data_IF_863364863968
#
_entry.id   IF_863364863968
#
_cell.length_a   1.000
_cell.length_b   1.000
_cell.length_c   1.000
_cell.angle_alpha   90.00
_cell.angle_beta   90.00
_cell.angle_gamma   90.00
#
_symmetry.space_group_name_H-M   'P 1'
#
loop_
_entity.id
_entity.type
_entity.pdbx_description
1 polymer ?
#
# COMPACT_ATOMS: atom_id res chain seq x y z
N UNK A 1 22.38 -19.25 -23.70
CA UNK A 1 21.85 -19.55 -22.17
C UNK A 1 22.03 -18.25 -21.59
N UNK A 2 20.19 -18.07 -21.67
CA UNK A 2 19.79 -16.33 -20.88
C UNK A 2 20.12 -17.29 -18.83
N UNK A 3 20.71 -17.13 -18.44
CA UNK A 3 20.93 -16.90 -17.05
C UNK A 3 19.95 -15.66 -16.50
N UNK A 4 18.26 -16.12 -16.16
CA UNK A 4 17.30 -15.08 -15.51
C UNK A 4 18.07 -14.94 -14.49
N UNK A 5 18.83 -13.40 -13.87
CA UNK A 5 18.70 -13.38 -12.62
C UNK A 5 18.04 -13.66 -11.70
N UNK A 6 17.51 -13.86 -10.89
CA UNK A 6 16.48 -13.82 -9.82
C UNK A 6 17.25 -12.41 -9.10
N UNK A 7 16.44 -11.30 -9.02
CA UNK A 7 16.69 -10.18 -8.22
C UNK A 7 16.24 -10.25 -7.04
N UNK A 8 16.96 -10.24 -6.17
CA UNK A 8 16.80 -10.84 -4.80
C UNK A 8 16.16 -9.76 -4.17
N UNK A 9 14.63 -10.10 -3.55
CA UNK A 9 14.02 -8.84 -2.70
C UNK A 9 14.57 -8.18 -1.97
N UNK A 10 16.10 -8.03 -1.15
CA UNK A 10 16.52 -7.53 -0.59
C UNK A 10 17.16 -6.10 -1.57
N UNK A 11 17.48 -6.19 -2.30
CA UNK A 11 17.58 -5.02 -3.55
C UNK A 11 16.72 -3.87 -3.75
N UNK A 12 15.51 -4.49 -3.23
CA UNK A 12 14.24 -3.34 -3.48
C UNK A 12 13.94 -2.33 -2.62
N UNK A 13 14.72 -2.54 -1.63
CA UNK A 13 14.58 -1.81 -0.36
C UNK A 13 14.94 -0.44 -0.18
N UNK A 14 14.80 0.77 0.43
CA UNK A 14 14.96 1.88 -0.24
C UNK A 14 16.37 1.92 0.34
N UNK A 15 17.20 2.60 -0.49
CA UNK A 15 18.54 3.01 -0.17
C UNK A 15 18.23 4.85 -0.40
N UNK A 16 18.71 4.74 1.07
CA UNK A 16 18.94 6.46 0.89
C UNK A 16 18.10 7.57 0.63
N UNK A 17 17.15 7.77 1.25
CA UNK A 17 15.79 8.73 1.13
C UNK A 17 14.95 8.59 0.06
N UNK A 18 14.89 7.57 -0.16
CA UNK A 18 13.93 7.53 -1.49
C UNK A 18 12.64 6.72 -1.07
N UNK A 19 11.56 7.64 -1.41
CA UNK A 19 9.94 7.14 -1.12
C UNK A 19 9.18 5.92 -2.08
N UNK A 20 9.31 4.62 -1.32
CA UNK A 20 9.62 3.71 -2.90
C UNK A 20 8.28 3.00 -1.96
N UNK A 21 7.11 2.65 -2.88
CA UNK A 21 5.41 1.52 -2.47
C UNK A 21 5.91 0.33 -3.16
N UNK A 22 6.22 -0.76 -2.54
CA UNK A 22 6.33 -1.89 -2.61
C UNK A 22 4.82 -2.44 -2.59
N UNK A 23 4.44 -3.35 -3.97
CA UNK A 23 3.24 -4.13 -3.74
C UNK A 23 3.46 -5.64 -4.88
N UNK A 24 2.81 -6.40 -4.08
CA UNK A 24 3.00 -7.78 -4.64
C UNK A 24 1.62 -8.66 -4.87
N UNK A 25 1.42 -9.17 -5.54
CA UNK A 25 0.25 -9.98 -6.14
C UNK A 25 0.26 -11.60 -5.69
N UNK A 26 0.34 -12.44 -5.01
CA UNK A 26 0.42 -13.49 -4.92
C UNK A 26 -0.86 -14.50 -5.63
N UNK A 27 -0.30 -15.75 -6.15
CA UNK A 27 -1.69 -16.75 -6.50
C UNK A 27 -1.28 -18.08 -5.57
N UNK A 28 -1.62 -18.49 -4.45
CA UNK A 28 -1.14 -19.77 -4.01
C UNK A 28 -2.31 -21.18 -4.48
N UNK A 29 -1.89 -21.88 -4.17
CA UNK A 29 -2.99 -23.49 -4.06
C UNK A 29 -2.60 -23.90 -2.97
N UNK A 30 -3.76 -24.26 -2.30
CA UNK A 30 -4.18 -24.76 -0.94
C UNK A 30 -5.07 -26.51 -1.25
N UNK A 31 -3.98 -27.98 -0.61
CA UNK A 31 -4.58 -28.94 -0.90
C UNK A 31 -5.12 -28.96 0.65
N UNK A 32 -5.02 -27.98 1.83
CA UNK A 32 -5.62 -27.42 3.33
C UNK A 32 -5.96 -26.12 2.98
N UNK A 33 -7.05 -25.77 2.60
CA UNK A 33 -7.62 -24.43 2.54
C UNK A 33 -7.35 -23.74 4.03
N UNK A 34 -7.98 -24.06 4.61
CA UNK A 34 -8.06 -24.05 6.34
C UNK A 34 -6.34 -23.86 6.88
N UNK A 35 -6.05 -24.36 6.81
CA UNK A 35 -4.63 -24.76 7.49
C UNK A 35 -3.44 -23.00 6.68
N UNK A 36 -3.76 -23.01 5.17
CA UNK A 36 -2.73 -22.46 4.70
C UNK A 36 -3.46 -21.12 4.87
N UNK A 37 -4.84 -20.49 4.69
CA UNK A 37 -5.33 -19.54 5.30
C UNK A 37 -4.87 -18.66 6.57
N UNK A 38 -5.14 -19.88 7.31
CA UNK A 38 -4.14 -19.53 9.08
C UNK A 38 -2.84 -19.40 9.09
N UNK A 39 -2.06 -19.72 8.42
CA UNK A 39 -0.67 -20.04 8.20
C UNK A 39 -0.29 -18.35 7.93
N UNK A 40 -0.47 -17.62 6.13
CA UNK A 40 -0.95 -16.84 5.96
C UNK A 40 -1.38 -15.42 6.79
N UNK A 41 -2.52 -15.60 7.68
CA UNK A 41 -2.52 -14.57 8.95
C UNK A 41 -1.54 -14.47 10.06
N UNK A 42 -1.08 -15.45 10.44
CA UNK A 42 -0.02 -15.94 11.20
C UNK A 42 1.27 -15.26 10.61
N UNK A 43 1.62 -15.32 9.44
CA UNK A 43 2.83 -14.61 9.21
C UNK A 43 2.88 -13.34 8.73
N UNK A 44 1.58 -12.77 8.42
CA UNK A 44 1.10 -11.11 8.83
C UNK A 44 1.40 -10.17 9.80
N UNK A 45 0.60 -11.57 10.96
CA UNK A 45 0.99 -10.70 12.44
C UNK A 45 2.46 -10.97 12.57
N UNK A 46 2.74 -11.81 12.48
CA UNK A 46 4.57 -12.42 12.89
C UNK A 46 5.63 -11.07 12.40
N UNK A 47 5.03 -10.40 11.03
CA UNK A 47 5.88 -9.43 10.23
C UNK A 47 4.93 -8.01 11.33
N UNK A 48 4.20 -8.13 12.04
CA UNK A 48 3.50 -7.11 12.67
C UNK A 48 2.89 -6.08 11.50
N UNK A 49 1.86 -6.92 10.72
CA UNK A 49 1.50 -6.45 9.16
C UNK A 49 -0.45 -7.18 9.68
N UNK A 50 -1.15 -6.89 9.26
CA UNK A 50 -2.09 -6.92 9.23
C UNK A 50 -3.22 -7.46 7.93
N UNK A 51 -4.07 -7.90 8.19
CA UNK A 51 -5.25 -7.82 6.86
C UNK A 51 -6.24 -6.74 6.49
N UNK A 52 -6.29 -6.11 5.79
CA UNK A 52 -7.01 -4.85 5.84
C UNK A 52 -8.56 -5.59 4.85
N UNK A 53 -8.54 -6.57 4.31
CA UNK A 53 -9.61 -7.03 3.11
C UNK A 53 -9.48 -8.70 3.47
N UNK A 54 -10.70 -9.01 3.16
CA UNK A 54 -10.86 -10.66 2.90
C UNK A 54 -12.10 -10.57 2.27
N UNK A 55 -12.22 -11.81 1.66
CA UNK A 55 -13.01 -12.23 0.84
C UNK A 55 -12.92 -13.87 0.68
N UNK A 56 -14.08 -14.62 1.14
CA UNK A 56 -14.19 -16.20 0.62
C UNK A 56 -15.29 -16.48 -0.03
N UNK A 57 -15.13 -16.99 -1.18
CA UNK A 57 -15.58 -17.50 -2.01
C UNK A 57 -16.41 -19.12 -1.78
N UNK A 58 -17.07 -19.73 -1.44
CA UNK A 58 -17.60 -20.89 -1.17
C UNK A 58 -18.94 -21.32 -2.21
N UNK A 59 -18.78 -22.36 -3.15
CA UNK A 59 -19.59 -22.55 -4.03
C UNK A 59 -20.33 -22.86 -4.00
N UNK A 60 -22.23 -23.13 -3.82
CA UNK A 60 -22.88 -23.62 -3.49
C UNK A 60 -23.36 -25.38 -4.07
N UNK A 61 -22.26 -25.94 -5.05
CA UNK A 61 -22.61 -27.30 -5.57
C UNK A 61 -21.41 -28.58 -4.93
N UNK A 62 -21.45 -29.53 -5.20
CA UNK A 62 -20.86 -30.69 -4.56
C UNK A 62 -19.51 -30.34 -5.88
N UNK A 63 -18.48 -30.50 -4.79
CA UNK A 63 -16.87 -30.60 -5.76
C UNK A 63 -16.39 -29.52 -6.46
N UNK A 64 -17.00 -28.61 -6.05
CA UNK A 64 -16.56 -27.39 -6.41
C UNK A 64 -15.10 -26.90 -5.38
N UNK A 65 -14.17 -25.55 -5.52
CA UNK A 65 -13.45 -25.57 -4.96
C UNK A 65 -13.58 -24.13 -4.34
N UNK A 66 -13.03 -23.63 -3.14
CA UNK A 66 -13.29 -22.41 -2.62
C UNK A 66 -11.77 -21.90 -2.74
N UNK A 67 -12.19 -20.21 -2.87
CA UNK A 67 -11.19 -19.66 -3.02
C UNK A 67 -11.57 -18.67 -2.00
N UNK A 68 -10.04 -17.66 -1.91
CA UNK A 68 -10.14 -16.65 -0.69
C UNK A 68 -9.07 -15.68 -1.62
N UNK A 69 -9.52 -14.69 -1.07
CA UNK A 69 -8.85 -13.11 -1.31
C UNK A 69 -8.22 -12.27 -0.08
N UNK A 70 -7.28 -12.31 -0.01
CA UNK A 70 -6.54 -11.45 0.79
C UNK A 70 -5.76 -10.51 0.50
N UNK A 71 -6.06 -9.06 1.64
CA UNK A 71 -5.30 -8.21 1.41
C UNK A 71 -4.44 -7.83 2.48
N UNK A 72 -3.33 -8.06 2.69
CA UNK A 72 -2.46 -7.48 3.70
C UNK A 72 -1.51 -6.29 3.37
N UNK A 73 -1.63 -6.08 4.80
CA UNK A 73 -0.80 -4.50 5.38
C UNK A 73 0.10 -5.15 5.98
N UNK A 74 1.66 -4.80 5.23
CA UNK A 74 2.75 -5.20 5.61
C UNK A 74 3.78 -4.19 5.71
N UNK A 75 4.72 -3.61 7.47
CA UNK A 75 6.00 -3.16 7.07
C UNK A 75 6.35 -2.75 5.99
N UNK A 76 6.73 -2.15 5.15
CA UNK A 76 7.89 -2.06 4.33
C UNK A 76 9.10 -2.71 4.49
N UNK A 77 9.76 -2.86 5.78
CA UNK A 77 10.71 -3.39 6.02
C UNK A 77 10.62 -5.38 6.57
N UNK A 78 9.57 -5.45 6.96
CA UNK A 78 9.15 -7.10 6.36
C UNK A 78 8.88 -7.50 5.60
N UNK A 79 8.75 -6.75 4.26
CA UNK A 79 8.13 -7.61 2.91
C UNK A 79 8.64 -8.43 2.62
N UNK A 80 10.06 -8.58 2.32
CA UNK A 80 10.67 -9.77 1.43
C UNK A 80 10.43 -10.89 2.81
N UNK A 81 10.26 -10.58 3.84
CA UNK A 81 10.06 -11.83 4.94
C UNK A 81 8.73 -12.20 4.85
N UNK A 82 7.73 -11.44 5.14
CA UNK A 82 6.57 -12.39 4.37
C UNK A 82 6.21 -12.57 3.56
N UNK A 83 6.80 -12.21 2.25
CA UNK A 83 6.62 -12.85 0.57
C UNK A 83 7.48 -14.04 0.86
N UNK A 84 8.65 -14.64 1.68
CA UNK A 84 9.04 -16.01 1.69
C UNK A 84 7.83 -17.06 2.78
N UNK A 85 7.24 -16.18 3.78
CA UNK A 85 6.11 -16.88 4.81
C UNK A 85 5.32 -17.64 3.89
N UNK A 86 4.43 -16.57 3.04
CA UNK A 86 3.55 -16.49 2.10
C UNK A 86 3.41 -17.51 1.05
N UNK A 87 4.92 -17.39 0.72
CA UNK A 87 5.69 -18.92 -0.80
C UNK A 87 5.37 -19.74 -0.17
N UNK A 88 5.58 -20.04 1.48
CA UNK A 88 5.78 -21.34 1.91
C UNK A 88 5.01 -22.18 2.67
N UNK A 89 3.45 -20.91 2.70
CA UNK A 89 1.92 -21.58 3.82
C UNK A 89 1.20 -22.72 2.38
N UNK A 90 1.43 -22.49 1.58
CA UNK A 90 0.98 -23.49 0.19
C UNK A 90 1.91 -23.64 -0.92
N UNK A 91 1.57 -24.03 -2.04
CA UNK A 91 2.08 -24.26 -3.80
C UNK A 91 1.51 -22.74 -4.41
N UNK A 92 3.13 -22.18 -4.39
CA UNK A 92 2.91 -20.31 -4.38
C UNK A 92 2.93 -20.57 -6.30
N UNK A 93 1.91 -20.78 -6.72
CA UNK A 93 1.84 -20.72 -8.73
C UNK A 93 2.18 -19.35 -8.99
N UNK A 94 2.19 -18.43 -8.64
CA UNK A 94 2.84 -17.14 -9.20
C UNK A 94 3.10 -15.91 -8.08
N UNK A 95 3.91 -15.20 -8.56
CA UNK A 95 4.12 -14.04 -7.76
C UNK A 95 4.67 -13.19 -8.50
N UNK A 96 4.24 -11.94 -8.65
CA UNK A 96 4.54 -10.82 -9.36
C UNK A 96 4.65 -9.79 -8.22
N UNK A 97 5.68 -8.83 -8.20
CA UNK A 97 6.25 -7.85 -7.42
C UNK A 97 6.22 -6.45 -8.38
N UNK A 98 6.16 -5.28 -7.57
CA UNK A 98 5.88 -4.06 -8.20
C UNK A 98 6.15 -3.11 -7.55
N UNK A 99 7.22 -2.18 -8.07
CA UNK A 99 7.61 -1.39 -6.92
C UNK A 99 7.70 0.29 -7.92
N UNK A 100 7.35 0.90 -7.09
CA UNK A 100 7.02 2.41 -7.75
C UNK A 100 7.91 3.50 -6.50
N UNK A 101 8.82 4.05 -7.28
CA UNK A 101 9.42 5.70 -6.77
C UNK A 101 8.57 6.93 -6.81
N UNK A 102 8.28 7.03 -5.92
CA UNK A 102 7.35 8.42 -5.58
C UNK A 102 7.86 9.24 -5.34
N UNK A 103 9.16 9.10 -4.88
CA UNK A 103 9.82 10.36 -4.21
C UNK A 103 10.23 11.39 -4.74
N UNK A 104 9.67 12.26 -6.38
CA UNK A 104 9.39 13.71 -6.37
C UNK A 104 8.51 13.38 -6.12
N UNK A 105 7.26 12.92 -6.95
CA UNK A 105 5.68 13.01 -6.22
C UNK A 105 5.31 13.94 -4.71
N UNK A 106 5.98 12.61 -3.90
CA UNK A 106 6.31 13.26 -2.01
C UNK A 106 6.75 14.54 -2.25
N UNK A 107 8.14 14.42 -2.93
CA UNK A 107 8.68 16.09 -2.16
C UNK A 107 7.59 17.15 -3.05
N UNK A 108 7.19 16.93 -4.49
CA UNK A 108 6.27 18.04 -4.77
C UNK A 108 4.85 18.07 -3.64
N UNK A 109 4.64 17.29 -3.43
CA UNK A 109 3.64 17.51 -1.68
C UNK A 109 3.90 18.43 -1.11
N UNK A 110 4.66 17.75 -0.42
CA UNK A 110 5.54 18.45 0.78
C UNK A 110 6.00 20.26 0.32
N UNK A 111 6.43 20.22 -0.93
CA UNK A 111 6.61 21.64 -1.26
C UNK A 111 5.51 22.82 -0.76
N UNK A 112 4.47 22.01 -2.41
CA UNK A 112 3.06 22.80 -1.87
C UNK A 112 2.72 23.29 -0.80
N UNK A 113 2.39 21.95 0.14
CA UNK A 113 1.99 22.30 1.39
C UNK A 113 2.73 23.46 1.93
N UNK A 114 4.01 23.67 2.30
CA UNK A 114 5.00 24.79 2.60
C UNK A 114 4.17 25.86 1.85
N UNK A 115 4.20 25.78 0.94
CA UNK A 115 3.73 27.00 0.21
C UNK A 115 2.66 27.46 0.86
N UNK A 116 1.47 26.77 0.61
CA UNK A 116 0.06 26.79 1.07
C UNK A 116 -0.18 27.72 2.41
N UNK A 117 0.41 26.97 3.33
CA UNK A 117 0.85 27.23 4.78
C UNK A 117 1.21 28.80 4.95
N UNK A 118 2.46 28.88 4.33
CA UNK A 118 2.83 30.55 4.40
C UNK A 118 1.56 31.65 3.55
N UNK A 119 1.04 31.11 2.48
CA UNK A 119 -0.16 31.42 1.73
C UNK A 119 -1.11 32.02 3.05
N UNK A 120 -1.03 31.10 3.61
CA UNK A 120 -2.39 31.31 4.69
C UNK A 120 -1.96 32.31 5.78
N UNK A 121 -0.92 31.71 6.59
CA UNK A 121 -0.25 32.74 7.23
C UNK A 121 -0.21 34.19 7.09
N UNK A 122 -0.11 34.46 5.61
CA UNK A 122 0.36 35.83 5.07
C UNK A 122 -1.71 36.70 5.04
N UNK A 123 -2.26 35.76 4.52
CA UNK A 123 -3.34 36.00 4.98
C UNK A 123 -4.23 36.40 6.19
N UNK A 124 -4.01 35.54 6.79
CA UNK A 124 -4.30 35.87 8.17
C UNK A 124 -3.73 37.30 8.61
N UNK A 125 -2.54 37.81 8.20
CA UNK A 125 -1.89 38.94 8.88
C UNK A 125 -2.37 39.90 8.12
N UNK A 126 -3.27 39.77 6.67
CA UNK A 126 -3.75 40.89 5.67
C UNK A 126 -5.18 40.64 6.62
N UNK A 127 -5.70 39.60 7.02
CA UNK A 127 -7.06 40.40 7.42
C UNK A 127 -7.00 41.39 9.00
N UNK A 128 -6.21 40.93 9.79
CA UNK A 128 -5.86 41.51 11.15
C UNK A 128 -5.92 43.25 10.47
N UNK A 129 -5.14 43.71 9.51
CA UNK A 129 -5.16 44.86 9.12
C UNK A 129 -6.07 45.41 8.11
N UNK A 130 -6.92 45.03 7.52
CA UNK A 130 -8.07 45.00 6.88
C UNK A 130 -9.21 45.74 7.81
N UNK A 131 -9.56 47.19 6.49
CA UNK A 131 -10.13 48.32 7.85
C UNK A 131 -11.64 48.51 7.09
N UNK A 132 -12.11 47.65 6.13
CA UNK A 132 -13.48 47.55 5.57
C UNK A 132 -14.12 46.23 5.26
N UNK A 133 -15.03 45.77 5.02
CA UNK A 133 -16.09 44.49 5.26
C UNK A 133 -15.90 44.03 3.91
N UNK A 134 -15.58 44.45 2.70
CA UNK A 134 -15.83 44.12 1.45
C UNK A 134 -13.87 43.58 1.21
N UNK A 135 -12.84 44.11 1.71
CA UNK A 135 -11.35 43.44 1.78
C UNK A 135 -11.79 42.24 3.01
N UNK A 136 -12.45 41.99 3.65
CA UNK A 136 -12.12 40.98 4.95
C UNK A 136 -12.97 40.05 4.16
N UNK A 137 -13.81 40.34 3.51
CA UNK A 137 -14.63 39.09 2.95
C UNK A 137 -14.30 38.48 1.88
N UNK A 138 -13.25 38.69 0.82
CA UNK A 138 -12.44 38.82 0.38
C UNK A 138 -10.98 38.23 0.49
N UNK A 139 -10.78 38.41 1.42
CA UNK A 139 -9.76 37.91 2.06
C UNK A 139 -9.94 36.28 2.74
N UNK A 140 -11.47 36.41 3.54
CA UNK A 140 -11.97 35.09 3.65
C UNK A 140 -12.46 34.19 3.34
N UNK A 141 -12.93 34.39 1.81
CA UNK A 141 -13.23 33.84 0.46
C UNK A 141 -11.68 33.10 0.01
N UNK A 142 -10.40 33.91 -0.19
CA UNK A 142 -9.53 33.61 -0.53
C UNK A 142 -8.82 32.14 0.56
N UNK A 143 -8.91 32.41 1.97
CA UNK A 143 -8.35 31.81 3.52
C UNK A 143 -9.13 30.12 3.24
N UNK A 144 -10.38 30.05 2.76
CA UNK A 144 -11.39 29.29 2.57
C UNK A 144 -10.62 28.28 1.80
N UNK A 145 -10.39 28.83 0.15
CA UNK A 145 -10.11 28.00 -0.67
C UNK A 145 -8.14 27.17 -0.26
N UNK A 146 -7.45 28.30 0.23
CA UNK A 146 -6.35 27.73 0.71
C UNK A 146 -6.55 26.70 1.83
N UNK A 147 -7.31 26.92 2.44
CA UNK A 147 -7.28 25.77 3.37
C UNK A 147 -8.06 24.66 3.28
N UNK A 148 -8.82 24.32 2.00
CA UNK A 148 -9.27 23.46 1.40
C UNK A 148 -8.32 22.65 0.58
N UNK A 149 -7.32 23.59 -0.44
CA UNK A 149 -5.92 22.77 -0.76
C UNK A 149 -5.13 22.66 0.52
N UNK A 150 -5.08 23.03 1.53
CA UNK A 150 -3.91 22.46 2.73
C UNK A 150 -4.23 21.06 2.74
N UNK A 151 -5.66 20.95 3.41
CA UNK A 151 -6.37 19.59 3.43
C UNK A 151 -6.52 18.46 2.51
N UNK A 152 -6.56 18.94 0.87
CA UNK A 152 -6.36 18.20 -0.07
C UNK A 152 -4.87 17.55 0.21
N UNK A 153 -4.11 18.63 -0.18
CA UNK A 153 -2.63 17.78 -0.24
C UNK A 153 -2.19 17.45 1.32
N UNK A 154 -2.76 17.46 2.31
CA UNK A 154 -2.33 16.73 3.39
C UNK A 154 -2.75 15.33 3.69
N UNK A 155 -3.81 15.11 3.25
CA UNK A 155 -4.52 14.06 2.82
C UNK A 155 -3.81 12.91 1.99
N UNK A 156 -3.53 13.71 1.01
CA UNK A 156 -2.77 13.09 -0.37
C UNK A 156 -0.96 12.50 0.29
N UNK A 157 -0.61 13.33 1.15
CA UNK A 157 0.72 13.39 1.90
C UNK A 157 0.44 11.80 2.63
N UNK A 158 -0.74 12.28 3.76
CA UNK A 158 -0.51 10.87 4.53
C UNK A 158 -1.45 9.42 3.53
N UNK A 159 -1.59 9.63 2.45
CA UNK A 159 -1.85 8.63 1.69
C UNK A 159 -0.43 7.78 1.61
N UNK A 160 0.51 8.71 0.93
CA UNK A 160 1.94 8.51 0.66
C UNK A 160 2.86 7.65 1.38
N UNK A 161 2.89 8.86 2.91
CA UNK A 161 3.21 8.28 3.96
C UNK A 161 2.46 6.71 4.07
N UNK A 162 1.60 5.96 4.34
CA UNK A 162 1.36 4.80 4.84
C UNK A 162 1.52 3.84 3.45
N UNK A 163 1.18 4.16 2.57
CA UNK A 163 1.92 3.01 1.17
C UNK A 163 3.73 2.81 1.29
N UNK A 164 4.21 3.70 1.97
CA UNK A 164 5.53 4.12 1.70
C UNK A 164 5.80 2.94 3.03
N UNK A 165 5.43 3.42 4.04
CA UNK A 165 5.55 2.55 5.31
C UNK A 165 4.99 1.43 5.40
N UNK A 166 3.76 0.94 4.82
CA UNK A 166 2.99 -0.56 4.64
C UNK A 166 3.04 -0.83 3.22
N UNK A 167 3.80 -1.93 2.91
CA UNK A 167 3.62 -2.34 1.65
C UNK A 167 1.96 -3.48 1.39
N UNK A 168 1.52 -3.10 0.30
CA UNK A 168 0.28 -4.08 -0.27
C UNK A 168 0.29 -5.45 -0.64
N UNK A 169 0.08 -6.22 0.24
CA UNK A 169 0.25 -7.68 -0.63
C UNK A 169 -1.20 -8.61 -0.87
N UNK A 170 -1.72 -8.85 -1.83
CA UNK A 170 -2.50 -8.99 -2.33
C UNK A 170 -2.08 -10.95 -2.50
N UNK A 171 -2.95 -11.76 -1.92
CA UNK A 171 -2.73 -13.07 -1.78
C UNK A 171 -4.42 -13.68 -2.59
N UNK A 172 -4.12 -14.53 -3.47
CA UNK A 172 -4.98 -15.12 -3.80
C UNK A 172 -5.13 -16.73 -4.05
N UNK A 173 -6.16 -17.73 -2.75
CA UNK A 173 -5.54 -18.78 -2.36
C UNK A 173 -6.73 -19.61 -2.67
N UNK A 174 -6.63 -20.56 -3.53
CA UNK A 174 -7.39 -21.58 -4.98
C UNK A 174 -7.00 -22.59 -3.60
N UNK A 175 -8.20 -23.24 -3.27
CA UNK A 175 -8.35 -24.91 -2.97
C UNK A 175 -8.37 -25.73 -3.83
N UNK A 176 -7.71 -26.91 -3.94
CA UNK A 176 -6.94 -28.04 -5.04
C UNK A 176 -7.28 -29.08 -4.90
N UNK A 177 -7.20 -30.29 -4.88
CA UNK A 177 -7.34 -31.66 -4.97
C UNK A 177 -5.72 -31.69 -5.26
N UNK A 178 -4.91 -31.62 -6.24
CA UNK A 178 -3.74 -31.90 -6.59
C UNK A 178 -3.06 -30.14 -7.06
N UNK A 179 -2.53 -29.97 -6.32
CA UNK A 179 -1.30 -28.84 -7.06
C UNK A 179 -0.61 -29.46 -8.04
N UNK A 180 -0.47 -27.86 -9.14
CA UNK A 180 0.00 -27.88 -10.20
C UNK A 180 1.60 -28.19 -10.23
N UNK A 181 2.36 -28.95 -10.76
CA UNK A 181 3.59 -29.00 -10.51
C UNK A 181 4.72 -28.22 -11.43
N UNK A 182 5.57 -27.73 -10.75
CA UNK A 182 6.54 -26.55 -11.43
C UNK A 182 7.04 -27.38 -12.21
N UNK A 183 6.53 -27.27 -13.34
CA UNK A 183 7.52 -27.75 -14.55
C UNK A 183 9.03 -26.55 -14.81
N UNK A 184 10.00 -27.37 -13.92
CA UNK A 184 11.64 -26.94 -13.98
C UNK A 184 12.01 -26.14 -15.87
#
# INVERSE_FOLDING_TARGET
VYKRQVQNSADLLPQDGRKIILNATLSIEALDFNATCTALARAAQSCGGYVSSTSIDTPAYEGAYRTAYYQFRIPAEQYSVFLEGAGSAGNLVSKQESTQDVTSAYVDVEARLKSLKLQEERLYAMMEQAGDLETLLAIQNQLTEVQYQIESYTAQQRTYDDLISYSTVDVTVEEVKQITEKTE
#
